data_IF_697834646007
#
_entry.id   IF_697834646007
#
_cell.length_a   1.000
_cell.length_b   1.000
_cell.length_c   1.000
_cell.angle_alpha   90.00
_cell.angle_beta   90.00
_cell.angle_gamma   90.00
#
_symmetry.space_group_name_H-M   'P 1'
#
loop_
_entity.id
_entity.type
_entity.pdbx_description
1 polymer ?
#
# COMPACT_ATOMS: atom_id res chain seq x y z
N UNK A 1 -9.49 6.96 9.58
CA UNK A 1 -10.25 6.01 8.39
C UNK A 1 -9.60 5.41 7.22
N UNK A 2 -10.30 4.26 7.43
CA UNK A 2 -9.21 2.94 6.56
C UNK A 2 -9.53 2.70 5.27
N UNK A 3 -8.57 2.62 4.68
CA UNK A 3 -8.77 2.72 3.67
C UNK A 3 -8.59 1.89 2.73
N UNK A 4 -9.09 0.89 1.67
CA UNK A 4 -8.45 -0.15 0.95
C UNK A 4 -8.55 0.22 -0.27
N UNK A 5 -7.32 -0.15 -0.87
CA UNK A 5 -7.19 -0.17 -2.76
C UNK A 5 -7.25 -1.01 -3.05
N UNK A 6 -7.67 -1.87 -3.94
CA UNK A 6 -7.41 -3.27 -4.76
C UNK A 6 -7.12 -2.97 -5.87
N UNK A 7 -5.56 -3.61 -5.79
CA UNK A 7 -4.75 -3.48 -6.52
C UNK A 7 -3.64 -2.75 -6.79
N UNK A 8 -2.31 -3.21 -6.46
CA UNK A 8 -0.96 -2.61 -6.52
C UNK A 8 -0.34 -2.51 -7.51
N UNK A 9 -1.03 -2.22 -8.53
CA UNK A 9 -0.33 -1.08 -9.81
C UNK A 9 -0.14 0.13 -9.43
N UNK A 10 0.29 1.20 -10.80
CA UNK A 10 1.02 2.38 -10.25
C UNK A 10 0.21 3.25 -9.46
N UNK A 11 -0.68 3.02 -10.18
CA UNK A 11 -1.76 4.24 -9.60
C UNK A 11 -2.28 3.91 -7.98
N UNK A 12 -2.38 3.04 -7.57
CA UNK A 12 -3.10 2.32 -6.62
C UNK A 12 -1.93 2.42 -5.66
N UNK A 13 -0.70 2.42 -5.76
CA UNK A 13 0.59 2.05 -4.77
C UNK A 13 0.97 3.33 -4.58
N UNK A 14 0.80 4.48 -5.77
CA UNK A 14 0.94 5.73 -5.12
C UNK A 14 -0.07 6.70 -4.60
N UNK A 15 -1.15 6.36 -4.81
CA UNK A 15 -2.53 6.74 -3.67
C UNK A 15 -2.75 6.31 -2.68
N UNK A 16 -1.95 5.00 -2.30
CA UNK A 16 -1.96 4.89 -1.32
C UNK A 16 -0.77 5.10 -0.71
N UNK A 17 0.20 5.30 -1.10
CA UNK A 17 1.30 6.24 -0.19
C UNK A 17 1.02 7.61 0.04
N UNK A 18 0.04 8.85 -0.83
CA UNK A 18 -0.53 9.71 -0.45
C UNK A 18 -1.21 9.95 0.45
N UNK A 19 -2.46 8.54 0.71
CA UNK A 19 -3.11 8.55 1.70
C UNK A 19 -2.81 8.63 3.26
N UNK A 20 -1.55 7.46 3.18
CA UNK A 20 -1.00 7.45 4.50
C UNK A 20 0.35 8.81 4.53
N UNK A 21 0.23 9.56 3.79
CA UNK A 21 1.10 10.96 4.07
C UNK A 21 0.32 11.78 4.67
N UNK A 22 -0.75 11.59 4.65
CA UNK A 22 -2.06 12.52 5.35
C UNK A 22 -2.53 11.93 6.40
N UNK A 23 -2.00 10.55 7.02
CA UNK A 23 -2.03 10.04 8.33
C UNK A 23 -3.00 8.94 8.45
N UNK A 24 -3.59 8.73 6.96
CA UNK A 24 -5.00 7.53 6.74
C UNK A 24 -4.31 6.14 7.17
N UNK A 25 -5.10 5.23 7.65
CA UNK A 25 -4.60 3.57 7.37
C UNK A 25 -4.87 3.50 6.00
N UNK A 26 -4.38 2.39 5.42
CA UNK A 26 -4.42 2.35 4.05
C UNK A 26 -3.71 0.39 4.08
N UNK A 27 -5.03 0.05 3.27
CA UNK A 27 -5.24 -1.48 3.41
C UNK A 27 -4.99 -1.55 1.91
N UNK A 28 -3.86 -2.12 1.23
CA UNK A 28 -3.73 -2.28 -0.66
C UNK A 28 -3.81 -4.15 -0.25
N UNK A 29 -5.10 -4.32 -1.76
CA UNK A 29 -5.16 -5.56 -1.76
C UNK A 29 -4.79 -6.01 -3.40
N UNK A 30 -4.28 -7.00 -3.28
CA UNK A 30 -3.81 -7.67 -4.57
C UNK A 30 -3.25 -9.28 -4.40
N UNK A 31 -3.73 -9.61 -5.92
CA UNK A 31 -4.12 -11.24 -6.22
C UNK A 31 -2.46 -11.88 -6.66
N UNK A 32 -1.51 -10.64 -6.79
CA UNK A 32 -0.08 -11.07 -7.16
C UNK A 32 0.55 -10.90 -6.24
N UNK A 33 0.66 -12.69 -5.44
CA UNK A 33 1.68 -12.81 -4.30
C UNK A 33 3.43 -12.61 -4.13
N UNK A 34 3.52 -12.67 -5.65
CA UNK A 34 5.00 -12.07 -5.79
C UNK A 34 5.33 -10.68 -5.35
N UNK A 35 4.35 -9.75 -5.95
CA UNK A 35 4.64 -8.09 -5.79
C UNK A 35 3.92 -7.86 -4.69
N UNK A 36 3.23 -8.60 -3.63
CA UNK A 36 2.78 -8.21 -2.18
C UNK A 36 4.16 -8.78 -1.44
N UNK A 37 4.83 -9.55 -1.71
CA UNK A 37 5.98 -9.81 -1.19
C UNK A 37 7.05 -8.82 -1.47
N UNK A 38 7.40 -8.10 -2.35
CA UNK A 38 8.61 -7.22 -2.94
C UNK A 38 7.99 -5.85 -1.86
N UNK A 39 6.89 -5.60 -2.13
CA UNK A 39 6.14 -4.33 -1.38
C UNK A 39 6.23 -4.73 0.12
N UNK A 40 6.05 -5.71 0.80
CA UNK A 40 6.28 -5.80 2.58
C UNK A 40 7.45 -5.75 2.61
N UNK A 41 8.45 -6.05 1.35
CA UNK A 41 9.48 -5.74 2.25
C UNK A 41 10.12 -4.19 2.21
N UNK A 42 9.75 -3.07 1.59
CA UNK A 42 9.57 -2.03 1.47
C UNK A 42 9.89 -1.59 0.03
N UNK A 43 9.66 -2.37 -0.68
CA UNK A 43 10.42 -1.94 -2.21
C UNK A 43 9.53 -1.48 -3.12
N UNK A 44 9.71 -0.85 -4.24
CA UNK A 44 8.46 -0.34 -5.12
C UNK A 44 9.55 -1.15 -6.67
N UNK A 45 8.08 -2.13 -6.95
CA UNK A 45 8.42 -2.62 -7.89
C UNK A 45 8.13 -1.71 -9.06
N UNK A 46 7.79 -0.46 -9.19
CA UNK A 46 8.48 0.71 -10.16
C UNK A 46 9.52 1.38 -9.78
N UNK A 47 10.32 2.14 -11.06
CA UNK A 47 11.02 2.83 -10.74
C UNK A 47 10.28 4.53 -10.48
N UNK A 48 10.35 4.74 -9.47
CA UNK A 48 9.29 5.90 -8.71
C UNK A 48 10.56 6.89 -7.39
N UNK A 49 11.08 7.84 -8.33
CA UNK A 49 11.87 8.33 -7.24
C UNK A 49 11.07 9.06 -5.90
N UNK A 50 11.89 8.11 -4.78
CA UNK A 50 11.35 8.49 -3.56
C UNK A 50 10.45 7.46 -2.69
N UNK A 51 9.66 7.10 -3.55
CA UNK A 51 8.68 6.04 -3.44
C UNK A 51 9.23 4.75 -2.51
N UNK A 52 10.47 4.11 -2.50
CA UNK A 52 11.03 3.27 -2.00
C UNK A 52 10.88 3.85 -0.29
N UNK A 53 11.20 4.80 -0.35
CA UNK A 53 11.68 5.96 1.09
C UNK A 53 9.91 6.09 1.88
N UNK A 54 9.09 6.32 1.04
CA UNK A 54 7.87 6.32 1.33
C UNK A 54 7.44 5.22 1.93
N UNK A 55 7.79 4.13 1.30
CA UNK A 55 6.82 2.87 1.79
C UNK A 55 7.07 2.23 3.02
N UNK A 56 8.50 2.59 2.90
CA UNK A 56 9.68 1.90 3.72
C UNK A 56 9.23 2.92 5.03
N UNK A 57 8.91 4.06 5.26
CA UNK A 57 8.38 5.06 6.43
C UNK A 57 6.87 4.22 6.90
N UNK A 58 5.80 4.39 5.85
CA UNK A 58 4.80 3.65 5.70
C UNK A 58 4.32 2.23 6.47
N UNK A 59 5.68 1.64 5.84
CA UNK A 59 4.66 -0.21 6.05
C UNK A 59 5.36 0.00 7.33
N UNK A 60 6.90 0.34 7.53
CA UNK A 60 7.52 0.28 9.04
C UNK A 60 8.00 0.79 10.33
N UNK A 61 7.54 2.16 9.32
CA UNK A 61 7.66 3.10 10.84
C UNK A 61 6.50 3.55 11.50
N UNK A 62 5.49 3.94 10.77
CA UNK A 62 4.24 4.26 10.99
C UNK A 62 3.19 3.56 11.25
N UNK A 63 3.48 2.04 10.48
CA UNK A 63 2.54 1.19 9.88
C UNK A 63 1.30 1.89 9.50
N UNK A 64 1.01 2.23 8.32
CA UNK A 64 -0.06 3.17 8.50
C UNK A 64 -0.98 1.96 6.60
N UNK A 65 0.15 1.81 6.05
CA UNK A 65 0.17 1.03 4.98
C UNK A 65 0.94 -0.49 5.49
N UNK A 66 -0.40 -1.49 5.20
CA UNK A 66 -0.63 -3.05 4.89
C UNK A 66 -0.90 -3.52 4.00
N UNK A 67 -0.50 -4.66 3.65
CA UNK A 67 -1.00 -5.87 2.11
C UNK A 67 -1.57 -7.29 2.56
N UNK A 68 -2.90 -7.25 1.75
CA UNK A 68 -3.51 -8.51 1.78
C UNK A 68 -3.67 -9.10 0.65
N UNK A 69 -3.91 -10.65 0.54
CA UNK A 69 -3.89 -10.91 -0.86
C UNK A 69 -5.73 -10.99 -1.25
N UNK A 70 -6.50 -10.75 0.27
CA UNK A 70 -7.78 -10.44 -0.33
C UNK A 70 -8.77 -9.69 0.63
N UNK A 71 -10.06 -9.33 0.26
CA UNK A 71 -10.43 -8.30 0.83
C UNK A 71 -10.77 -8.95 2.12
N UNK A 72 -11.04 -8.63 3.57
CA UNK A 72 -11.72 -8.85 4.79
C UNK A 72 -12.34 -8.10 5.06
N UNK A 73 -12.95 -8.16 6.35
CA UNK A 73 -13.77 -7.23 7.05
C UNK A 73 -13.13 -5.64 7.36
N UNK A 74 -13.18 -5.12 6.35
CA UNK A 74 -12.15 -3.84 5.84
C UNK A 74 -13.73 -3.11 5.74
N UNK A 75 -13.55 -1.55 6.19
CA UNK A 75 -13.90 -0.46 5.47
C UNK A 75 -13.77 -0.19 4.49
N UNK A 76 -14.73 -0.24 3.58
CA UNK A 76 -13.89 -0.17 2.05
C UNK A 76 -14.33 0.93 1.54
N UNK A 77 -13.22 1.96 1.01
CA UNK A 77 -13.21 2.98 0.05
C UNK A 77 -12.16 2.78 -0.97
N UNK A 78 -13.33 2.59 -2.08
CA UNK A 78 -12.17 1.88 -3.23
C UNK A 78 -12.21 2.34 -4.32
N UNK A 79 -10.72 2.85 -4.29
CA UNK A 79 -10.06 3.60 -5.97
C UNK A 79 -9.36 2.95 -6.52
#
# INVERSE_FOLDING_TARGET
MNLTIVGTGYVGLVTGACFAEFGYSVTCVDNDIKRLEILKSGKCPFFEPGMDELLDKHINKTKLITFESTIKNLSLINI
#
